data_IF_597852242171
#
_entry.id   IF_597852242171
#
_cell.length_a   1.000
_cell.length_b   1.000
_cell.length_c   1.000
_cell.angle_alpha   90.00
_cell.angle_beta   90.00
_cell.angle_gamma   90.00
#
_symmetry.space_group_name_H-M   'P 1'
#
loop_
_entity.id
_entity.type
_entity.pdbx_description
1 polymer ?
#
# COMPACT_ATOMS: atom_id res chain seq x y z
N UNK A 1 -14.45 4.50 19.12
CA UNK A 1 -14.93 3.84 20.22
C UNK A 1 -14.32 3.34 21.04
N UNK A 2 -13.45 2.40 20.72
CA UNK A 2 -12.75 1.61 21.81
C UNK A 2 -11.05 2.58 22.69
N UNK A 3 -11.13 3.71 21.60
CA UNK A 3 -10.18 4.77 21.71
C UNK A 3 -10.44 6.07 22.42
N UNK A 4 -12.01 6.02 22.31
CA UNK A 4 -12.76 6.87 23.08
C UNK A 4 -12.91 6.99 24.60
N UNK A 5 -13.83 5.42 24.56
CA UNK A 5 -14.13 4.86 25.73
C UNK A 5 -12.94 4.92 27.01
N UNK A 6 -11.72 4.36 26.55
CA UNK A 6 -10.47 4.77 27.23
C UNK A 6 -10.39 5.72 27.84
N UNK A 7 -10.49 7.08 26.75
CA UNK A 7 -10.13 8.51 27.16
C UNK A 7 -10.83 8.86 28.34
N UNK A 8 -12.14 8.36 28.03
CA UNK A 8 -13.25 8.78 29.22
C UNK A 8 -12.91 8.16 30.79
N UNK A 9 -13.11 6.91 30.71
CA UNK A 9 -12.23 6.46 31.77
C UNK A 9 -10.95 6.74 32.12
N UNK A 10 -10.36 7.16 31.60
CA UNK A 10 -8.83 7.28 32.10
C UNK A 10 -8.93 9.07 33.22
N UNK A 11 -9.64 9.58 31.84
CA UNK A 11 -10.06 11.03 32.80
C UNK A 11 -10.67 10.59 33.61
N UNK A 12 -11.58 10.21 33.69
CA UNK A 12 -12.67 9.95 35.06
C UNK A 12 -11.48 9.41 36.16
N UNK A 13 -10.68 8.16 35.93
CA UNK A 13 -9.29 8.34 36.66
C UNK A 13 -8.75 9.05 37.51
N UNK A 14 -8.02 9.70 36.40
CA UNK A 14 -7.46 11.27 36.92
C UNK A 14 -8.41 11.93 37.87
N UNK A 15 -9.26 12.66 37.29
CA UNK A 15 -10.23 13.53 38.20
C UNK A 15 -10.77 12.75 39.57
N UNK A 16 -11.23 11.45 39.77
CA UNK A 16 -10.94 10.73 41.16
C UNK A 16 -9.65 11.07 41.99
N UNK A 17 -8.60 11.42 41.31
CA UNK A 17 -7.50 11.34 42.14
C UNK A 17 -6.82 12.47 42.44
N UNK A 18 -8.04 13.44 41.95
CA UNK A 18 -7.30 15.28 41.67
C UNK A 18 -6.58 15.17 41.04
N UNK A 19 -6.04 14.62 40.15
CA UNK A 19 -4.88 14.95 39.20
C UNK A 19 -5.49 16.03 38.40
N UNK A 20 -4.85 17.16 37.92
CA UNK A 20 -4.86 17.92 36.92
C UNK A 20 -4.65 17.87 35.50
N UNK A 21 -4.33 16.36 34.63
CA UNK A 21 -3.70 15.62 33.62
C UNK A 21 -5.00 15.78 33.07
N UNK A 22 -5.38 15.52 32.09
CA UNK A 22 -6.21 15.25 30.56
C UNK A 22 -5.27 14.54 29.87
N UNK A 23 -6.10 13.00 29.02
CA UNK A 23 -5.66 12.67 27.94
C UNK A 23 -5.85 13.41 27.05
N UNK A 24 -5.02 13.80 25.77
CA UNK A 24 -5.02 14.22 25.04
C UNK A 24 -6.10 13.70 23.55
N UNK A 25 -6.27 14.35 22.82
CA UNK A 25 -6.61 13.47 21.99
C UNK A 25 -6.05 13.09 20.81
N UNK A 26 -6.09 11.87 20.05
CA UNK A 26 -5.64 11.09 19.12
C UNK A 26 -5.25 12.03 17.68
N UNK A 27 -4.93 12.92 17.19
CA UNK A 27 -4.10 13.97 16.65
C UNK A 27 -3.64 12.85 15.08
N UNK A 28 -3.85 13.72 14.09
CA UNK A 28 -3.86 12.58 13.03
C UNK A 28 -2.33 12.94 12.58
N UNK A 29 -1.68 14.11 13.14
CA UNK A 29 -0.60 14.30 12.87
C UNK A 29 0.45 13.99 13.79
N UNK A 30 1.38 12.99 13.64
CA UNK A 30 2.63 12.20 14.11
C UNK A 30 3.30 13.39 14.85
N UNK A 31 2.71 13.04 16.41
CA UNK A 31 3.82 13.95 17.09
C UNK A 31 5.02 13.06 17.66
N UNK A 32 5.72 14.00 18.11
CA UNK A 32 7.38 13.66 18.70
C UNK A 32 7.00 13.17 19.90
N UNK A 33 7.25 12.04 19.93
CA UNK A 33 7.15 10.93 21.45
C UNK A 33 8.18 11.75 22.54
N UNK A 34 7.39 11.96 23.76
CA UNK A 34 8.03 12.01 24.66
C UNK A 34 8.54 11.13 25.75
N UNK A 35 9.88 10.68 25.53
CA UNK A 35 10.34 9.32 26.41
C UNK A 35 10.36 9.32 28.13
N UNK A 36 11.05 9.02 28.74
CA UNK A 36 10.45 8.86 30.42
C UNK A 36 11.72 10.08 31.38
N UNK A 37 10.83 10.41 31.98
CA UNK A 37 11.19 11.63 33.04
C UNK A 37 12.61 12.37 33.29
N UNK A 38 13.20 11.59 32.50
CA UNK A 38 15.20 12.74 32.49
C UNK A 38 15.03 13.55 31.90
N UNK A 39 13.90 13.86 31.14
CA UNK A 39 14.34 15.08 29.81
C UNK A 39 13.19 15.95 30.06
N UNK A 40 12.77 16.37 31.61
CA UNK A 40 11.91 17.24 32.17
C UNK A 40 12.03 18.76 31.17
N UNK A 41 13.52 19.27 31.01
CA UNK A 41 13.29 20.21 30.03
C UNK A 41 13.39 20.58 28.42
N UNK A 42 13.18 19.27 27.87
CA UNK A 42 12.47 19.38 26.32
C UNK A 42 11.69 18.92 25.97
N UNK A 43 10.75 18.78 27.50
CA UNK A 43 8.94 18.81 27.20
C UNK A 43 8.49 19.99 26.75
N UNK A 44 8.47 21.37 26.90
CA UNK A 44 8.40 22.19 26.36
C UNK A 44 8.30 22.48 25.23
N UNK A 45 9.91 22.10 24.96
CA UNK A 45 10.55 22.10 23.71
C UNK A 45 9.37 21.14 22.62
N UNK A 46 9.36 19.93 22.95
CA UNK A 46 8.99 18.79 22.44
C UNK A 46 7.81 19.46 21.90
N UNK A 47 6.95 19.73 23.23
CA UNK A 47 5.46 20.31 23.20
C UNK A 47 5.35 21.38 22.16
N UNK A 48 6.03 22.65 22.26
CA UNK A 48 5.83 23.38 21.19
C UNK A 48 6.53 23.18 20.08
N UNK A 49 7.62 22.16 19.46
CA UNK A 49 7.27 21.40 18.33
C UNK A 49 5.92 20.76 17.74
N UNK A 50 5.66 20.14 18.79
CA UNK A 50 4.20 19.57 18.08
C UNK A 50 2.78 20.38 17.75
N UNK A 51 2.85 21.43 18.70
CA UNK A 51 2.26 22.51 18.32
C UNK A 51 2.59 23.06 17.29
N UNK A 52 3.37 23.63 16.68
CA UNK A 52 4.06 24.21 15.47
C UNK A 52 3.86 23.19 14.79
N UNK A 53 3.75 22.11 14.68
CA UNK A 53 3.34 20.96 13.37
C UNK A 53 1.99 21.09 13.30
N UNK A 54 1.34 20.81 14.47
CA UNK A 54 -0.28 20.53 14.08
C UNK A 54 -0.63 22.70 13.38
N UNK A 55 -0.01 23.60 13.97
CA UNK A 55 -0.46 24.38 13.28
C UNK A 55 0.40 24.47 11.75
N UNK A 56 1.22 23.71 11.54
CA UNK A 56 1.30 24.24 9.89
C UNK A 56 0.35 23.33 9.56
N UNK A 57 0.12 22.33 10.06
CA UNK A 57 -0.72 21.14 9.23
C UNK A 57 -2.13 22.22 9.03
N UNK A 58 -2.69 22.32 10.09
CA UNK A 58 -4.05 23.17 10.35
C UNK A 58 -4.05 24.41 9.13
N UNK A 59 -2.67 25.08 8.61
CA UNK A 59 -2.89 25.77 7.73
C UNK A 59 -2.61 25.40 6.54
N UNK A 60 -1.76 24.10 6.38
CA UNK A 60 -2.18 23.00 5.07
C UNK A 60 -3.27 22.75 5.08
N UNK A 61 -3.85 22.24 5.91
CA UNK A 61 -5.35 21.39 6.06
C UNK A 61 -6.84 22.21 4.82
N UNK A 62 -6.33 23.58 5.19
CA UNK A 62 -7.67 24.31 4.51
C UNK A 62 -7.79 24.35 3.12
N UNK A 63 -6.77 23.59 2.51
CA UNK A 63 -6.70 23.36 1.06
C UNK A 63 -7.55 22.25 0.76
N UNK A 64 -8.88 22.12 -0.18
CA UNK A 64 -9.32 20.58 -0.34
C UNK A 64 -8.21 19.81 -1.66
N UNK A 65 -7.50 20.51 -2.14
CA UNK A 65 -7.15 19.84 -2.90
C UNK A 65 -5.83 18.93 -2.56
N UNK A 66 -4.95 19.97 -0.99
CA UNK A 66 -4.24 19.16 -0.09
C UNK A 66 -4.93 17.92 0.93
N UNK A 67 -5.73 18.09 1.14
CA UNK A 67 -6.43 17.09 1.96
C UNK A 67 -7.08 16.04 0.59
N UNK A 68 -7.10 16.18 -0.49
CA UNK A 68 -7.61 14.98 -1.16
C UNK A 68 -6.21 14.14 -2.18
N UNK A 69 -5.44 15.09 -1.88
CA UNK A 69 -4.00 14.37 -1.87
C UNK A 69 -2.95 13.37 -0.50
N UNK A 70 -3.20 14.54 0.51
CA UNK A 70 -2.95 13.54 2.02
C UNK A 70 -3.60 11.96 1.61
N UNK A 71 -5.18 11.83 1.70
CA UNK A 71 -5.62 10.88 1.78
C UNK A 71 -5.16 9.87 0.32
N UNK A 72 -5.24 10.32 -0.91
CA UNK A 72 -4.80 10.25 -1.87
C UNK A 72 -3.61 9.39 -2.10
N UNK A 73 -2.70 9.75 -1.53
CA UNK A 73 -1.15 9.51 -1.41
C UNK A 73 -1.04 7.81 -0.35
N UNK A 74 -2.10 7.86 0.33
CA UNK A 74 -2.55 6.30 0.87
C UNK A 74 -3.60 5.36 0.82
N UNK A 75 -4.80 6.17 0.26
CA UNK A 75 -5.72 5.11 -0.31
C UNK A 75 -5.98 5.54 -2.15
N UNK A 76 -6.06 4.22 -2.64
CA UNK A 76 -6.54 4.57 -3.97
C UNK A 76 -8.19 4.74 -3.93
N UNK A 77 -8.91 4.63 -3.06
CA UNK A 77 -10.25 4.61 -3.23
C UNK A 77 -10.69 4.85 -1.56
N UNK A 78 -11.24 5.72 -1.56
CA UNK A 78 -11.89 6.52 0.14
C UNK A 78 -13.42 6.51 0.35
N UNK A 79 -13.37 6.83 1.56
CA UNK A 79 -15.21 7.30 1.64
C UNK A 79 -15.34 8.96 2.61
N UNK A 80 -16.68 9.16 2.71
CA UNK A 80 -16.61 10.72 3.20
C UNK A 80 -15.95 10.65 4.59
N UNK A 81 -15.99 9.37 5.23
CA UNK A 81 -15.71 9.23 6.73
C UNK A 81 -13.82 9.61 6.24
N UNK A 82 -13.26 9.37 5.69
CA UNK A 82 -11.58 9.68 5.73
C UNK A 82 -11.57 10.78 5.18
N UNK A 83 -12.19 11.73 4.63
CA UNK A 83 -12.43 13.31 4.74
C UNK A 83 -12.75 13.60 5.61
N UNK A 84 -13.94 13.64 6.59
CA UNK A 84 -14.06 13.58 7.96
C UNK A 84 -13.00 13.45 9.06
N UNK A 85 -12.20 12.18 8.41
CA UNK A 85 -11.06 12.21 9.27
C UNK A 85 -10.21 13.00 9.37
N UNK A 86 -9.83 13.32 8.28
CA UNK A 86 -8.99 14.09 7.61
C UNK A 86 -8.69 15.67 7.93
N UNK A 87 -9.64 16.02 7.98
CA UNK A 87 -9.76 17.46 9.03
C UNK A 87 -10.58 17.32 10.61
N UNK A 88 -10.09 16.38 10.83
CA UNK A 88 -11.01 16.12 12.47
C UNK A 88 -10.32 17.10 13.43
N UNK A 89 -9.44 17.84 13.08
CA UNK A 89 -8.25 18.79 13.97
C UNK A 89 -9.02 20.13 13.78
N UNK A 90 -9.71 20.46 13.03
CA UNK A 90 -10.15 21.79 12.51
C UNK A 90 -11.26 22.09 13.69
N UNK A 91 -10.73 22.99 14.68
CA UNK A 91 -11.98 23.73 15.83
C UNK A 91 -13.28 23.95 15.17
N UNK A 92 -13.50 24.59 14.04
CA UNK A 92 -14.64 24.66 14.17
C UNK A 92 -15.51 23.76 13.11
N UNK A 93 -16.56 23.55 13.71
CA UNK A 93 -17.44 22.11 12.99
C UNK A 93 -18.25 22.85 11.65
N UNK A 94 -18.41 24.35 11.55
CA UNK A 94 -18.69 24.99 10.22
C UNK A 94 -17.67 24.88 9.32
N UNK A 95 -16.83 25.46 9.49
CA UNK A 95 -15.77 25.18 8.46
C UNK A 95 -15.48 23.86 8.37
N UNK A 96 -15.22 22.56 9.13
CA UNK A 96 -15.36 21.39 8.99
C UNK A 96 -16.44 20.60 7.88
N UNK A 97 -17.83 21.18 8.28
CA UNK A 97 -18.72 20.56 6.93
C UNK A 97 -18.33 21.47 5.76
N UNK A 98 -17.98 22.47 5.87
CA UNK A 98 -17.97 22.94 4.71
C UNK A 98 -16.86 22.61 3.50
N UNK A 99 -15.75 22.04 4.29
CA UNK A 99 -14.20 21.66 3.76
C UNK A 99 -14.31 20.04 3.40
N UNK A 100 -15.13 19.03 4.08
CA UNK A 100 -15.55 18.20 3.53
C UNK A 100 -16.55 18.19 2.33
N UNK A 101 -17.74 19.36 2.63
CA UNK A 101 -18.07 19.21 0.77
C UNK A 101 -17.40 19.66 -0.54
N UNK A 102 -16.73 20.73 0.15
CA UNK A 102 -15.53 21.10 -1.14
C UNK A 102 -14.95 19.93 -1.72
N UNK A 103 -14.08 19.52 -1.01
CA UNK A 103 -13.35 18.31 -1.17
C UNK A 103 -14.45 17.43 -2.41
N UNK A 104 -15.48 17.11 -1.74
CA UNK A 104 -16.61 16.17 -2.47
C UNK A 104 -17.14 16.21 -3.78
N UNK A 105 -17.60 17.53 -3.66
CA UNK A 105 -17.82 18.58 -4.95
C UNK A 105 -16.73 18.74 -6.21
N UNK A 106 -15.72 18.86 -5.28
CA UNK A 106 -14.41 19.01 -6.34
C UNK A 106 -14.96 17.82 -7.93
N UNK A 107 -13.93 18.82 -8.79
CA UNK A 107 -14.13 18.24 -10.52
C UNK A 107 -12.85 16.97 -10.48
N UNK A 108 -12.08 17.45 -9.40
CA UNK A 108 -10.65 15.92 -9.09
C UNK A 108 -11.59 14.62 -9.02
N UNK A 109 -12.65 14.92 -7.93
CA UNK A 109 -13.20 13.97 -7.37
C UNK A 109 -14.15 12.63 -8.39
N UNK A 110 -14.07 11.58 -8.25
CA UNK A 110 -15.02 10.74 -8.66
C UNK A 110 -15.47 9.60 -7.74
N UNK A 111 -17.15 10.04 -7.98
CA UNK A 111 -17.70 9.02 -7.11
C UNK A 111 -17.73 7.43 -7.92
N UNK A 112 -17.42 6.19 -7.31
CA UNK A 112 -18.03 5.48 -7.66
C UNK A 112 -19.42 4.86 -7.63
N UNK A 113 -19.33 3.87 -8.64
CA UNK A 113 -21.09 3.46 -8.67
C UNK A 113 -20.95 1.83 -8.77
N UNK A 114 -21.66 0.58 -8.55
CA UNK A 114 -21.87 -0.68 -8.57
C UNK A 114 -22.61 -0.88 -10.16
N UNK A 115 -22.43 -1.83 -10.44
CA UNK A 115 -22.94 -2.29 -11.39
C UNK A 115 -24.27 -1.82 -12.00
N UNK A 116 -24.96 -2.02 -11.01
CA UNK A 116 -26.37 -1.80 -11.21
C UNK A 116 -26.64 -0.25 -10.98
N UNK A 117 -25.95 0.80 -10.97
CA UNK A 117 -25.96 2.10 -10.97
C UNK A 117 -26.06 2.87 -9.50
N UNK A 118 -25.74 2.07 -8.84
CA UNK A 118 -26.05 2.73 -7.22
C UNK A 118 -25.21 3.13 -7.19
N UNK A 119 -25.00 4.23 -5.97
CA UNK A 119 -24.12 4.47 -5.74
C UNK A 119 -23.23 3.50 -4.37
N UNK A 120 -22.06 3.96 -4.57
CA UNK A 120 -21.26 2.77 -3.55
C UNK A 120 -20.56 3.86 -2.79
N UNK A 121 -20.78 4.77 -2.08
CA UNK A 121 -20.30 5.87 -1.08
C UNK A 121 -18.90 5.84 -1.19
N UNK A 122 -17.77 5.37 -2.13
CA UNK A 122 -17.05 5.39 -2.47
C UNK A 122 -16.56 6.60 -3.08
N UNK A 123 -15.43 7.14 -3.20
CA UNK A 123 -14.64 8.11 -3.91
C UNK A 123 -12.99 7.74 -4.27
N UNK A 124 -12.96 8.46 -5.10
CA UNK A 124 -11.55 8.32 -5.94
C UNK A 124 -11.04 9.45 -6.79
N UNK A 125 -10.29 9.65 -7.03
CA UNK A 125 -9.61 10.55 -7.99
C UNK A 125 -9.37 10.66 -9.08
N UNK A 126 -9.17 11.91 -10.36
CA UNK A 126 -8.82 11.60 -12.09
C UNK A 126 -8.01 10.98 -11.87
N UNK A 127 -6.75 11.52 -11.09
CA UNK A 127 -5.27 11.01 -11.37
C UNK A 127 -5.46 9.33 -10.97
N UNK A 128 -5.64 9.14 -9.53
CA UNK A 128 -5.82 8.10 -9.46
C UNK A 128 -6.14 6.96 -10.42
N UNK A 129 -7.69 7.64 -11.12
CA UNK A 129 -8.17 6.49 -12.55
C UNK A 129 -7.34 6.57 -13.31
N UNK A 130 -6.88 7.36 -14.05
CA UNK A 130 -5.90 7.83 -14.63
C UNK A 130 -4.61 6.99 -14.74
N UNK A 131 -4.00 6.84 -13.72
CA UNK A 131 -2.88 6.10 -13.30
C UNK A 131 -3.67 4.19 -13.01
N UNK A 132 -4.46 3.81 -12.85
CA UNK A 132 -5.04 2.53 -12.83
C UNK A 132 -4.94 2.07 -14.45
N UNK A 133 -5.58 3.26 -14.91
CA UNK A 133 -6.18 3.13 -16.75
C UNK A 133 -4.80 2.49 -17.29
N UNK A 134 -3.57 3.47 -16.87
CA UNK A 134 -2.36 3.47 -17.67
C UNK A 134 -2.23 2.29 -17.31
N UNK A 135 -1.76 1.68 -15.71
CA UNK A 135 -1.39 -0.15 -15.62
C UNK A 135 -2.16 -0.88 -16.17
N UNK A 136 -3.45 -1.11 -16.52
CA UNK A 136 -4.68 -1.88 -17.10
C UNK A 136 -3.53 -2.11 -18.68
N UNK A 137 -3.50 -0.80 -19.01
CA UNK A 137 -2.69 -0.55 -20.62
C UNK A 137 -1.35 -1.36 -21.03
N UNK A 138 -0.60 -0.63 -20.19
CA UNK A 138 0.43 -1.06 -20.11
C UNK A 138 0.51 -2.85 -19.62
N UNK A 139 -0.41 -3.81 -19.34
CA UNK A 139 -0.39 -4.90 -19.17
C UNK A 139 -1.30 -5.37 -19.88
N UNK A 140 -2.05 -5.22 -20.34
CA UNK A 140 -2.39 -6.00 -21.51
C UNK A 140 -1.86 -5.55 -22.78
N UNK A 141 -1.00 -4.54 -23.30
CA UNK A 141 -0.19 -4.21 -24.29
C UNK A 141 1.66 -5.48 -23.89
N UNK A 142 1.70 -5.29 -22.81
CA UNK A 142 2.65 -6.49 -22.68
C UNK A 142 1.98 -8.13 -22.96
N UNK A 143 0.35 -8.62 -22.57
CA UNK A 143 0.18 -9.60 -22.49
C UNK A 143 -0.05 -10.16 -24.02
N UNK A 144 -0.10 -8.98 -24.75
CA UNK A 144 -0.30 -9.49 -26.18
C UNK A 144 0.98 -9.45 -26.85
N UNK A 145 1.87 -8.97 -26.39
CA UNK A 145 2.82 -9.26 -26.93
C UNK A 145 3.89 -10.69 -26.56
N UNK A 146 3.49 -11.64 -27.66
CA UNK A 146 3.98 -12.90 -27.27
C UNK A 146 5.81 -13.56 -28.29
N UNK A 147 6.69 -13.55 -27.68
CA UNK A 147 7.83 -14.07 -28.12
C UNK A 147 8.40 -15.36 -27.26
N UNK A 148 8.32 -16.38 -27.92
CA UNK A 148 8.68 -17.50 -27.69
C UNK A 148 8.50 -18.57 -28.54
N UNK A 149 9.98 -19.28 -29.32
CA UNK A 149 10.29 -19.73 -30.85
C UNK A 149 10.66 -21.24 -30.20
N UNK A 150 10.59 -21.73 -28.56
CA UNK A 150 10.90 -22.96 -28.27
C UNK A 150 9.83 -23.52 -27.12
N UNK A 151 8.76 -24.02 -27.36
CA UNK A 151 7.90 -24.35 -25.90
C UNK A 151 7.54 -25.59 -25.99
N UNK A 152 8.39 -26.83 -27.43
CA UNK A 152 7.81 -27.82 -27.29
C UNK A 152 8.42 -29.18 -25.88
N UNK A 153 10.02 -28.70 -25.77
CA UNK A 153 11.01 -29.32 -25.00
C UNK A 153 10.54 -28.77 -23.54
N UNK A 154 10.18 -27.55 -22.90
CA UNK A 154 9.72 -27.50 -21.93
C UNK A 154 8.38 -28.07 -21.19
N UNK A 155 7.85 -28.77 -21.59
CA UNK A 155 6.54 -29.42 -21.23
C UNK A 155 7.44 -30.86 -20.74
N UNK A 156 8.24 -31.38 -21.43
CA UNK A 156 8.99 -32.56 -20.77
C UNK A 156 9.80 -32.58 -19.46
N UNK A 157 10.24 -31.34 -19.57
CA UNK A 157 10.89 -30.89 -18.56
C UNK A 157 10.32 -31.11 -17.03
N UNK A 158 9.43 -30.19 -17.43
CA UNK A 158 8.47 -29.63 -16.37
C UNK A 158 7.47 -31.08 -15.47
N UNK A 159 7.64 -32.09 -16.55
CA UNK A 159 6.76 -33.43 -15.94
C UNK A 159 7.80 -34.11 -15.43
N UNK A 160 9.04 -34.17 -15.80
CA UNK A 160 10.09 -35.00 -15.12
C UNK A 160 10.60 -34.62 -14.05
N UNK A 161 10.00 -33.14 -13.21
CA UNK A 161 10.71 -32.93 -12.14
C UNK A 161 9.94 -33.79 -10.98
N UNK A 162 11.09 -34.40 -10.43
CA UNK A 162 11.32 -35.04 -8.61
C UNK A 162 10.91 -34.04 -8.05
N UNK A 163 10.40 -34.61 -6.91
CA UNK A 163 10.03 -33.73 -5.59
C UNK A 163 9.00 -32.30 -5.90
N UNK A 164 8.43 -32.05 -7.14
CA UNK A 164 7.48 -31.02 -7.09
C UNK A 164 6.03 -31.76 -6.80
N UNK A 165 5.26 -30.79 -6.22
CA UNK A 165 3.60 -31.33 -6.50
C UNK A 165 2.71 -30.98 -7.43
N UNK A 166 1.76 -31.50 -7.84
CA UNK A 166 1.07 -31.11 -9.48
C UNK A 166 0.75 -29.95 -9.19
N UNK A 167 0.27 -29.79 -8.10
CA UNK A 167 -0.04 -28.10 -8.32
C UNK A 167 1.03 -27.42 -8.78
N UNK A 168 2.37 -27.55 -8.18
CA UNK A 168 3.62 -27.13 -8.27
C UNK A 168 3.96 -27.10 -9.96
N UNK A 169 3.28 -28.34 -10.38
CA UNK A 169 3.85 -28.75 -11.79
C UNK A 169 2.94 -27.76 -12.82
N UNK A 170 1.64 -27.66 -11.83
CA UNK A 170 0.40 -26.89 -13.09
C UNK A 170 1.12 -25.25 -12.96
N UNK A 171 1.77 -24.44 -11.63
CA UNK A 171 1.74 -23.29 -11.64
C UNK A 171 3.16 -23.02 -12.85
N UNK A 172 4.31 -23.84 -12.75
CA UNK A 172 5.02 -24.31 -13.77
C UNK A 172 4.39 -23.56 -15.39
N UNK A 173 4.06 -24.51 -15.64
CA UNK A 173 3.10 -25.01 -16.93
C UNK A 173 2.79 -23.52 -17.19
N UNK A 174 1.57 -23.10 -16.41
CA UNK A 174 1.51 -21.50 -16.54
C UNK A 174 2.24 -20.74 -16.48
N UNK A 175 3.65 -20.61 -16.14
CA UNK A 175 4.62 -19.58 -15.74
C UNK A 175 5.27 -19.57 -17.06
N UNK A 176 5.71 -20.64 -17.32
CA UNK A 176 6.80 -21.51 -18.63
C UNK A 176 6.08 -21.43 -20.19
N UNK A 177 4.68 -22.02 -20.06
CA UNK A 177 4.59 -22.50 -21.37
C UNK A 177 3.29 -21.41 -21.55
N UNK A 178 2.49 -20.89 -20.74
CA UNK A 178 1.50 -19.83 -21.64
C UNK A 178 2.15 -19.01 -22.37
N UNK A 179 1.00 -18.41 -23.47
CA UNK A 179 1.05 -17.49 -24.63
C UNK A 179 1.20 -16.14 -23.71
N UNK A 180 0.79 -15.90 -22.94
CA UNK A 180 0.59 -14.49 -21.98
C UNK A 180 1.85 -13.88 -21.88
N UNK A 181 1.81 -12.83 -22.19
CA UNK A 181 3.20 -11.97 -21.43
C UNK A 181 3.38 -11.50 -20.33
N UNK A 182 2.29 -11.74 -19.97
CA UNK A 182 1.81 -11.38 -17.65
C UNK A 182 1.21 -12.45 -17.60
N UNK A 183 1.95 -13.21 -16.53
CA UNK A 183 1.37 -13.87 -16.17
C UNK A 183 1.63 -13.81 -14.33
N UNK A 184 0.39 -14.22 -13.03
CA UNK A 184 0.13 -14.62 -12.13
C UNK A 184 -0.09 -15.30 -11.42
N UNK A 185 1.32 -15.75 -10.35
CA UNK A 185 1.50 -17.18 -9.44
C UNK A 185 0.68 -16.64 -8.29
N UNK A 186 -0.10 -17.20 -7.38
CA UNK A 186 -0.92 -17.00 -6.78
C UNK A 186 -1.14 -18.10 -5.83
N UNK A 187 -0.82 -17.91 -4.42
CA UNK A 187 -0.94 -18.78 -3.45
C UNK A 187 -0.87 -18.67 -1.62
N UNK A 188 -1.73 -19.67 -1.35
CA UNK A 188 -1.14 -19.06 0.60
C UNK A 188 0.09 -19.00 0.83
N UNK A 189 -0.15 -18.48 2.18
CA UNK A 189 1.33 -18.73 2.81
C UNK A 189 1.70 -19.99 3.48
N UNK A 190 3.60 -20.41 3.05
CA UNK A 190 3.97 -21.87 2.76
C UNK A 190 3.33 -22.66 1.74
N UNK A 191 2.69 -22.35 0.83
CA UNK A 191 2.68 -23.54 -0.73
C UNK A 191 3.68 -23.50 -1.47
N UNK A 192 4.98 -22.89 -1.44
CA UNK A 192 6.01 -23.29 -1.93
C UNK A 192 6.50 -22.25 -3.10
N UNK A 193 5.69 -21.19 -3.28
CA UNK A 193 5.62 -20.28 -4.55
C UNK A 193 6.97 -19.97 -4.48
N UNK A 194 7.60 -19.66 -3.91
CA UNK A 194 9.82 -19.23 -3.96
C UNK A 194 9.95 -20.62 -4.67
N UNK A 195 9.67 -21.71 -4.33
CA UNK A 195 9.80 -23.00 -4.63
C UNK A 195 10.07 -23.67 -6.15
N UNK A 196 8.45 -22.85 -6.54
CA UNK A 196 8.42 -22.98 -7.87
C UNK A 196 8.71 -21.78 -9.11
N UNK A 197 8.97 -19.86 -8.02
CA UNK A 197 9.88 -19.43 -8.68
C UNK A 197 11.39 -19.94 -9.40
N UNK A 198 12.39 -20.89 -8.30
CA UNK A 198 13.45 -20.97 -8.32
C UNK A 198 13.27 -21.92 -9.59
N UNK A 199 12.36 -22.99 -9.58
CA UNK A 199 12.09 -23.71 -10.78
C UNK A 199 11.98 -23.68 -12.03
N UNK A 200 11.52 -22.46 -12.12
CA UNK A 200 11.24 -21.75 -13.16
C UNK A 200 12.40 -20.95 -13.95
N UNK A 201 12.75 -20.07 -12.82
CA UNK A 201 14.30 -19.83 -13.11
C UNK A 201 15.49 -21.06 -13.77
N UNK A 202 15.55 -21.83 -12.84
CA UNK A 202 16.49 -23.04 -13.30
C UNK A 202 16.31 -23.31 -14.69
N UNK A 203 14.75 -23.46 -15.24
CA UNK A 203 14.45 -24.19 -16.26
C UNK A 203 14.98 -23.59 -17.83
N UNK A 204 14.34 -22.02 -17.21
CA UNK A 204 14.84 -20.36 -18.62
C UNK A 204 15.59 -20.56 -18.63
N UNK A 205 16.66 -20.60 -17.46
CA UNK A 205 18.09 -20.24 -17.68
C UNK A 205 18.85 -21.05 -18.32
N UNK A 206 18.96 -22.55 -18.39
CA UNK A 206 18.96 -23.82 -18.55
C UNK A 206 18.79 -23.59 -20.56
N UNK A 207 17.87 -23.23 -20.84
CA UNK A 207 17.52 -23.00 -22.03
C UNK A 207 17.80 -21.51 -22.48
N UNK A 208 19.05 -20.82 -22.00
CA UNK A 208 19.49 -19.44 -22.56
C UNK A 208 18.58 -18.22 -22.31
N UNK A 209 17.35 -18.26 -21.29
CA UNK A 209 16.98 -17.43 -21.42
C UNK A 209 17.42 -16.32 -20.26
N UNK A 210 17.98 -14.83 -20.37
CA UNK A 210 17.85 -14.07 -19.13
C UNK A 210 16.90 -13.41 -18.20
N UNK A 211 16.92 -14.12 -17.51
CA UNK A 211 16.09 -14.10 -15.81
C UNK A 211 16.59 -12.90 -15.30
N UNK A 212 16.05 -11.82 -14.83
CA UNK A 212 16.02 -10.67 -14.02
C UNK A 212 14.99 -10.64 -12.63
N UNK A 213 15.42 -11.36 -11.57
CA UNK A 213 14.65 -11.14 -10.56
C UNK A 213 14.59 -9.60 -10.26
N UNK A 214 13.31 -9.40 -9.47
CA UNK A 214 12.91 -7.83 -9.21
C UNK A 214 12.09 -8.18 -7.83
N UNK A 215 12.19 -7.26 -6.96
CA UNK A 215 12.06 -7.61 -5.50
C UNK A 215 11.48 -6.07 -4.73
N UNK A 216 10.70 -6.12 -4.05
CA UNK A 216 10.75 -4.77 -3.19
C UNK A 216 11.36 -4.38 -2.16
N UNK A 217 12.16 -5.37 -1.64
CA UNK A 217 12.96 -4.88 -0.45
C UNK A 217 14.73 -5.99 -0.87
N UNK A 218 15.64 -5.27 0.05
CA UNK A 218 16.69 -6.07 0.01
C UNK A 218 16.76 -7.36 0.91
N UNK A 219 15.86 -7.70 1.61
CA UNK A 219 15.67 -9.21 2.27
C UNK A 219 15.40 -9.69 1.10
N UNK A 220 13.99 -9.70 0.41
CA UNK A 220 13.57 -10.60 -0.89
C UNK A 220 14.68 -10.65 -2.16
N UNK A 221 15.70 -9.65 -2.29
CA UNK A 221 16.78 -9.81 -2.61
C UNK A 221 17.44 -10.74 -2.67
N UNK A 222 18.22 -10.37 -1.36
CA UNK A 222 19.43 -11.33 -0.99
C UNK A 222 18.47 -12.68 -0.83
N UNK A 223 17.30 -13.25 -0.81
CA UNK A 223 16.80 -14.47 -0.64
C UNK A 223 16.35 -14.94 -2.12
N UNK A 224 16.43 -14.41 -3.32
CA UNK A 224 16.43 -14.61 -4.61
C UNK A 224 18.24 -15.04 -4.74
N UNK A 225 18.74 -14.17 -4.29
CA UNK A 225 20.68 -14.66 -5.05
C UNK A 225 20.85 -15.64 -4.21
N UNK A 226 19.81 -15.79 -2.97
CA UNK A 226 20.32 -17.37 -1.88
C UNK A 226 19.95 -18.51 -3.12
N UNK A 227 19.08 -18.27 -3.80
CA UNK A 227 18.82 -19.29 -4.71
C UNK A 227 19.05 -19.38 -6.07
N UNK A 228 20.07 -18.34 -6.50
CA UNK A 228 20.97 -18.83 -7.90
C UNK A 228 20.32 -17.98 -8.76
N UNK A 229 19.15 -16.88 -8.33
CA UNK A 229 19.53 -15.71 -9.13
C UNK A 229 20.75 -15.41 -9.29
N UNK A 230 21.04 -14.75 -10.85
CA UNK A 230 22.28 -14.18 -10.66
C UNK A 230 21.76 -13.07 -11.01
N UNK A 231 21.01 -11.93 -12.10
CA UNK A 231 20.48 -10.91 -11.82
C UNK A 231 19.69 -10.90 -11.07
N UNK A 232 19.87 -10.03 -10.05
CA UNK A 232 18.35 -9.80 -9.11
C UNK A 232 18.57 -8.17 -8.63
N UNK A 233 17.93 -6.90 -8.14
CA UNK A 233 17.73 -6.17 -7.83
C UNK A 233 16.36 -5.56 -6.99
N UNK A 234 16.51 -4.63 -6.18
CA UNK A 234 15.08 -3.93 -5.82
C UNK A 234 14.52 -3.29 -6.77
N UNK A 235 13.14 -3.42 -6.86
CA UNK A 235 12.05 -2.48 -8.07
C UNK A 235 12.71 -1.35 -8.09
N UNK A 236 13.02 -0.39 -7.29
CA UNK A 236 13.34 0.75 -6.55
C UNK A 236 15.39 0.83 -7.59
N UNK A 237 16.14 0.21 -7.34
CA UNK A 237 17.51 0.09 -7.75
C UNK A 237 17.70 -0.59 -9.41
N UNK A 238 16.65 -1.15 -9.92
CA UNK A 238 16.69 -1.28 -11.20
C UNK A 238 16.03 -0.13 -12.36
N UNK A 239 15.45 0.60 -12.12
CA UNK A 239 15.02 2.10 -12.21
C UNK A 239 15.97 2.97 -12.70
N UNK A 240 16.78 3.17 -11.62
CA UNK A 240 17.75 4.32 -11.11
C UNK A 240 19.03 3.63 -11.53
#
# INVERSE_FOLDING_TARGET
>A
MIHEIAKEETNAYFAELGLPYRVDETSEVPGKHIGPRRIRNLINEVLNENELRKEAHLKIINDADVITDSITHYKSIFTKQDVEKAVKDIPDPTAREQLVQQVLSSNRILELYHDDGESSKYFTTIEVRNEETRIIRIANKINNQVYYNDIYNLKSDIEGLANVSEEQKQALRHILLSTSGVRVLRGRAGTGKSYVLIKAHELATNRGQKVIGLAPTHKAVSELRSKGYTEVYTVKGFFI
#
